data_IF_919648333033
#
_entry.id   IF_919648333033
#
_cell.length_a   1.000
_cell.length_b   1.000
_cell.length_c   1.000
_cell.angle_alpha   90.00
_cell.angle_beta   90.00
_cell.angle_gamma   90.00
#
_symmetry.space_group_name_H-M   'P 1'
#
loop_
_entity.id
_entity.type
_entity.pdbx_description
1 polymer ?
#
# COMPACT_ATOMS: atom_id res chain seq x y z
N UNK A 1 7.26 6.84 5.29
CA UNK A 1 5.94 6.07 4.79
C UNK A 1 4.99 5.84 5.74
N UNK A 2 3.97 5.59 5.64
CA UNK A 2 2.45 5.40 6.53
C UNK A 2 1.36 4.59 5.83
N UNK A 3 0.89 4.10 6.52
CA UNK A 3 -0.15 3.12 6.21
C UNK A 3 -1.69 4.17 6.58
N UNK A 4 -2.55 4.15 6.03
CA UNK A 4 -4.58 4.43 6.26
C UNK A 4 -5.42 3.72 6.11
N UNK A 5 -6.19 3.32 7.25
CA UNK A 5 -7.44 2.29 6.39
C UNK A 5 -8.52 3.17 6.64
N UNK A 6 -9.08 3.40 5.95
CA UNK A 6 -10.62 4.01 5.20
C UNK A 6 -11.87 3.17 5.11
N UNK A 7 -13.07 3.78 5.23
CA UNK A 7 -14.31 3.21 4.53
C UNK A 7 -14.60 3.61 3.61
N UNK A 8 -15.39 3.14 2.58
CA UNK A 8 -15.60 3.79 1.23
C UNK A 8 -17.01 2.57 0.79
N UNK A 9 -17.88 3.41 -0.32
CA UNK A 9 -18.74 3.04 -0.90
C UNK A 9 -18.60 2.52 -2.46
N UNK A 10 -17.17 3.14 -2.89
CA UNK A 10 -16.48 3.20 -3.83
C UNK A 10 -15.93 2.13 -4.54
N UNK A 11 -15.77 1.26 -5.70
CA UNK A 11 -15.44 0.33 -6.14
C UNK A 11 -13.68 0.17 -6.09
N UNK A 12 -13.22 -0.48 -5.99
CA UNK A 12 -11.47 -0.63 -5.91
C UNK A 12 -10.87 0.33 -6.79
N UNK A 13 -11.38 0.22 -8.19
CA UNK A 13 -10.81 1.35 -9.80
C UNK A 13 -11.50 2.63 -9.72
N UNK A 14 -12.41 3.09 -8.69
CA UNK A 14 -13.18 4.46 -8.15
C UNK A 14 -11.64 4.94 -7.33
N UNK A 15 -11.34 3.98 -6.02
CA UNK A 15 -10.39 4.46 -5.40
C UNK A 15 -8.97 4.62 -5.48
N UNK A 16 -8.63 3.65 -7.00
CA UNK A 16 -7.43 3.92 -7.30
C UNK A 16 -7.39 5.44 -7.95
N UNK A 17 -8.51 5.91 -9.00
CA UNK A 17 -8.56 6.97 -9.41
C UNK A 17 -8.78 8.06 -8.29
N UNK A 18 -9.39 8.33 -7.64
CA UNK A 18 -8.90 9.54 -6.07
C UNK A 18 -8.05 9.41 -5.40
N UNK A 19 -6.89 8.26 -5.94
CA UNK A 19 -5.62 8.23 -5.19
C UNK A 19 -4.69 9.30 -6.12
N UNK A 20 -5.24 8.79 -7.37
CA UNK A 20 -3.61 9.15 -8.71
C UNK A 20 -4.14 10.61 -8.69
N UNK A 21 -5.12 11.30 -8.74
CA UNK A 21 -6.13 12.43 -8.93
C UNK A 21 -5.42 13.13 -7.42
N UNK A 22 -5.14 13.07 -6.39
CA UNK A 22 -4.77 13.33 -5.12
C UNK A 22 -3.38 13.77 -5.48
N UNK A 23 -2.58 12.67 -6.14
CA UNK A 23 -0.85 12.83 -6.40
C UNK A 23 -0.76 13.91 -7.47
N UNK A 24 -2.05 14.00 -8.37
CA UNK A 24 -1.70 14.97 -9.67
C UNK A 24 -2.00 16.45 -8.89
N UNK A 25 -3.34 16.37 -7.77
CA UNK A 25 -2.71 17.50 -7.27
C UNK A 25 -1.77 18.01 -6.25
N UNK A 26 -1.01 17.02 -5.92
CA UNK A 26 0.56 17.25 -5.35
C UNK A 26 1.32 18.07 -5.66
N UNK A 27 1.00 18.14 -7.20
CA UNK A 27 2.30 18.52 -8.43
C UNK A 27 3.25 17.45 -8.66
N UNK A 28 2.46 15.73 -8.95
CA UNK A 28 2.84 14.92 -10.05
C UNK A 28 3.08 15.61 -11.59
N UNK A 29 4.28 16.21 -11.52
CA UNK A 29 4.91 16.07 -12.89
C UNK A 29 5.33 14.46 -13.73
N UNK A 30 4.92 14.20 -14.62
CA UNK A 30 5.38 13.16 -15.19
C UNK A 30 6.37 13.48 -16.04
N UNK A 31 7.56 14.41 -15.77
CA UNK A 31 8.47 14.71 -16.79
C UNK A 31 10.18 13.33 -16.41
N UNK A 32 9.96 12.87 -15.66
CA UNK A 32 10.99 11.32 -15.56
C UNK A 32 10.08 10.21 -14.60
N UNK A 33 10.36 9.22 -15.83
CA UNK A 33 9.61 7.56 -15.25
C UNK A 33 10.37 7.99 -13.81
N UNK A 34 11.34 8.00 -13.38
CA UNK A 34 11.33 7.57 -11.83
C UNK A 34 11.97 8.72 -11.14
N UNK A 35 11.47 10.04 -11.36
CA UNK A 35 11.85 11.62 -10.67
C UNK A 35 11.47 11.53 -9.15
N UNK A 36 11.84 12.12 -8.71
CA UNK A 36 11.24 12.95 -6.99
C UNK A 36 9.73 12.81 -7.18
N UNK A 37 9.40 12.40 -6.89
CA UNK A 37 7.69 12.34 -6.02
C UNK A 37 7.51 13.06 -4.56
N UNK A 38 6.66 13.92 -4.80
CA UNK A 38 5.68 14.97 -3.51
C UNK A 38 5.15 14.14 -2.51
N UNK A 39 4.51 13.36 -3.20
CA UNK A 39 3.47 11.93 -2.94
C UNK A 39 3.30 10.95 -3.45
N UNK A 40 2.93 9.81 -3.43
CA UNK A 40 3.10 8.42 -3.80
C UNK A 40 2.26 7.39 -2.89
N UNK A 41 0.80 7.77 -3.49
CA UNK A 41 -0.49 6.49 -2.90
C UNK A 41 -0.85 5.40 -3.44
N UNK A 42 -0.18 4.08 -2.47
CA UNK A 42 -0.76 2.77 -3.19
C UNK A 42 -2.03 2.14 -2.55
N UNK A 43 -2.95 1.64 -3.44
CA UNK A 43 -4.00 0.98 -2.22
C UNK A 43 -3.38 -0.48 -2.44
N UNK A 44 -3.45 -0.97 -1.47
CA UNK A 44 -2.56 -1.64 -0.60
C UNK A 44 -3.52 -3.63 -0.67
N UNK A 45 -4.44 -3.03 -0.53
CA UNK A 45 -5.97 -4.10 -0.47
C UNK A 45 -6.77 -3.40 -0.25
N UNK A 46 -8.12 -4.46 -0.92
CA UNK A 46 -9.76 -3.79 -0.32
C UNK A 46 -10.75 -4.66 0.39
N UNK A 47 -10.49 -4.59 1.40
CA UNK A 47 -11.17 -5.91 2.27
C UNK A 47 -10.15 -7.28 1.70
N UNK A 48 -11.51 -8.51 1.79
CA UNK A 48 -10.71 -9.92 0.94
C UNK A 48 -10.34 -9.82 -0.44
N UNK A 49 -10.62 -8.56 -1.12
CA UNK A 49 -10.84 -8.67 -3.10
C UNK A 49 -9.61 -9.26 -3.12
N UNK A 50 -9.11 -10.02 -3.91
CA UNK A 50 -8.65 -10.86 -5.00
C UNK A 50 -8.66 -10.17 -6.63
N UNK A 51 -7.95 -9.77 -7.28
CA UNK A 51 -8.08 -8.89 -8.43
C UNK A 51 -6.65 -8.94 -9.27
N UNK A 52 -6.77 -9.41 -10.28
CA UNK A 52 -6.06 -9.30 -11.30
C UNK A 52 -6.36 -8.74 -12.90
N UNK A 53 -6.58 -7.54 -12.66
CA UNK A 53 -6.45 -6.32 -13.84
C UNK A 53 -5.48 -5.80 -14.36
N UNK A 54 -5.65 -5.36 -15.84
CA UNK A 54 -4.40 -4.77 -16.74
C UNK A 54 -4.03 -2.69 -16.05
N UNK A 55 -5.41 -2.95 -15.38
CA UNK A 55 -4.81 -1.43 -14.23
C UNK A 55 -4.94 -1.44 -12.88
N UNK A 56 -5.68 -2.93 -12.34
CA UNK A 56 -5.14 -2.85 -10.96
C UNK A 56 -4.84 -4.41 -10.59
N UNK A 57 -4.07 -4.59 -9.54
CA UNK A 57 -4.00 -5.90 -9.24
C UNK A 57 -3.75 -5.69 -7.15
N UNK A 58 -4.79 -6.91 -6.76
CA UNK A 58 -5.29 -6.54 -5.54
C UNK A 58 -4.98 -7.99 -4.47
N UNK A 59 -4.66 -8.37 -3.84
CA UNK A 59 -3.67 -7.44 -2.66
C UNK A 59 -2.10 -6.76 -3.62
N UNK A 60 -1.85 -6.05 -2.94
CA UNK A 60 -1.03 -4.77 -4.06
C UNK A 60 0.44 -6.21 -4.05
N UNK A 61 0.85 -6.15 -5.40
CA UNK A 61 1.55 -7.68 -5.70
C UNK A 61 3.08 -7.55 -4.53
N UNK A 62 3.84 -6.65 -4.61
CA UNK A 62 4.92 -6.58 -4.06
C UNK A 62 4.65 -5.88 -2.25
N UNK A 63 3.53 -5.52 -1.75
CA UNK A 63 3.63 -5.35 -0.38
C UNK A 63 4.33 -6.01 0.54
N UNK A 64 3.93 -7.41 0.02
CA UNK A 64 4.49 -8.03 1.33
C UNK A 64 6.20 -8.57 1.45
N UNK A 65 6.84 -7.32 0.14
CA UNK A 65 8.25 -7.79 0.09
C UNK A 65 9.14 -6.07 0.80
N UNK A 66 7.94 -5.73 0.83
CA UNK A 66 8.66 -3.75 1.73
C UNK A 66 8.25 -4.17 2.94
N UNK A 67 9.23 -4.22 3.95
CA UNK A 67 9.20 -3.36 5.31
C UNK A 67 8.49 -2.34 5.60
N UNK A 68 8.65 -1.00 4.88
CA UNK A 68 8.46 0.53 4.41
C UNK A 68 6.68 0.12 4.68
N UNK A 69 6.14 -1.16 4.13
CA UNK A 69 4.62 -1.38 3.70
C UNK A 69 4.32 -1.66 5.50
N UNK A 70 4.88 -2.98 5.57
CA UNK A 70 4.55 -4.08 6.05
C UNK A 70 4.38 -3.19 7.98
N UNK A 71 5.77 -2.36 7.87
CA UNK A 71 5.28 -2.05 9.40
C UNK A 71 4.75 -1.38 9.54
N UNK A 72 4.00 -0.35 8.84
CA UNK A 72 3.48 0.83 9.35
C UNK A 72 1.39 -0.23 9.27
N UNK A 73 1.75 -0.91 8.35
CA UNK A 73 0.38 -1.96 8.79
C UNK A 73 0.23 -3.10 9.50
N UNK A 74 1.39 -3.50 10.21
CA UNK A 74 1.33 -4.27 11.45
C UNK A 74 0.72 -3.29 12.40
N UNK A 75 1.16 -1.92 12.23
CA UNK A 75 1.12 -0.84 13.97
C UNK A 75 -0.87 -1.07 13.50
N UNK A 76 -1.38 -1.18 12.45
CA UNK A 76 -2.78 -1.06 12.26
C UNK A 76 -3.54 -2.11 11.85
N UNK A 77 -3.36 -3.13 11.59
CA UNK A 77 -3.58 -4.49 11.14
C UNK A 77 -3.21 -5.58 11.23
N UNK A 78 -2.51 -6.08 12.33
CA UNK A 78 -1.64 -6.87 12.10
C UNK A 78 -1.79 -8.05 11.73
N UNK A 79 -3.48 -8.63 12.11
CA UNK A 79 -3.93 -9.97 12.27
C UNK A 79 -4.73 -9.85 10.93
N UNK A 80 -4.81 -9.08 9.79
CA UNK A 80 -5.60 -8.91 8.56
C UNK A 80 -4.30 -10.33 7.56
N UNK A 81 -5.21 -11.27 7.52
CA UNK A 81 -4.77 -12.33 6.54
C UNK A 81 -4.48 -12.45 4.84
N UNK A 82 -3.71 -12.44 4.46
CA UNK A 82 -3.22 -12.29 3.23
C UNK A 82 -3.87 -13.46 2.54
N UNK A 83 -4.77 -12.98 1.36
CA UNK A 83 -5.57 -13.76 0.98
C UNK A 83 -5.06 -15.21 -0.09
N UNK A 84 -4.18 -14.35 -0.84
CA UNK A 84 -3.12 -15.41 -1.58
C UNK A 84 -1.90 -15.95 -0.63
N UNK A 85 -1.46 -15.84 0.13
CA UNK A 85 -0.06 -15.82 1.29
C UNK A 85 -0.53 -17.08 2.71
N UNK A 86 -2.35 -16.90 3.07
CA UNK A 86 -2.61 -17.38 3.96
C UNK A 86 -1.15 -17.32 5.48
N UNK A 87 -1.12 -16.01 5.29
CA UNK A 87 -0.18 -15.02 6.76
C UNK A 87 -0.56 -13.65 6.89
N UNK A 88 -0.50 -13.76 8.02
CA UNK A 88 -1.28 -12.38 8.44
C UNK A 88 -0.05 -11.32 8.13
N UNK A 89 -0.45 -10.28 8.14
CA UNK A 89 0.64 -8.88 8.38
C UNK A 89 1.61 -9.50 9.31
N UNK A 90 1.50 -9.48 10.62
CA UNK A 90 2.75 -9.86 11.87
C UNK A 90 3.37 -10.58 10.73
N UNK A 91 2.95 -12.37 10.12
CA UNK A 91 3.25 -12.98 10.03
C UNK A 91 4.22 -12.44 8.78
N UNK A 92 4.08 -11.63 7.97
CA UNK A 92 4.69 -11.44 6.53
C UNK A 92 5.40 -10.33 7.18
N UNK A 93 5.59 -9.50 8.22
CA UNK A 93 6.61 -8.79 8.45
C UNK A 93 7.98 -9.16 9.17
N UNK A 94 7.63 -10.51 9.61
CA UNK A 94 8.71 -11.68 10.16
C UNK A 94 9.49 -11.93 8.95
N UNK A 95 9.04 -12.05 7.57
CA UNK A 95 9.86 -12.74 6.60
C UNK A 95 10.68 -11.56 5.68
N UNK A 96 10.41 -10.20 6.43
CA UNK A 96 11.34 -9.40 5.58
C UNK A 96 12.22 -8.44 6.87
N UNK A 97 13.53 -8.13 5.84
CA UNK A 97 14.84 -7.42 6.83
C UNK A 97 14.13 -6.00 6.40
N UNK A 98 13.69 -5.42 7.76
CA UNK A 98 13.30 -4.43 8.61
C UNK A 98 14.29 -3.32 8.39
N UNK A 99 16.19 -3.90 8.65
CA UNK A 99 17.27 -2.59 8.40
C UNK A 99 16.75 -1.61 7.70
N UNK A 100 17.20 -0.27 8.30
CA UNK A 100 17.04 0.70 7.51
C UNK A 100 15.80 1.68 7.54
N UNK A 101 14.72 1.07 7.80
CA UNK A 101 13.08 1.53 8.85
C UNK A 101 12.85 2.03 9.70
N UNK A 102 12.55 2.70 9.58
CA UNK A 102 12.84 3.24 11.52
C UNK A 102 11.93 3.92 11.70
N UNK A 103 10.98 4.26 13.20
CA UNK A 103 9.54 5.19 13.44
C UNK A 103 10.33 6.41 13.57
N UNK A 104 9.16 7.38 12.69
CA UNK A 104 9.97 8.72 12.96
C UNK A 104 9.70 9.18 14.37
N UNK A 105 10.85 9.21 14.93
CA UNK A 105 10.58 10.36 16.62
C UNK A 105 10.63 11.19 16.08
N UNK A 106 9.53 12.11 17.10
CA UNK A 106 9.72 13.66 17.17
C UNK A 106 10.29 14.31 18.38
#
# INVERSE_FOLDING_TARGET
NACAIFQTIFSPEQVLQVLLETEASFGRIRRERWGPRTLDLDLLLYGDRVMNTPSLTLPHPRMHERAFVLLPLAEIMPGWQHPLRQQTVQALLEQVDTAGVFPLVA
#
